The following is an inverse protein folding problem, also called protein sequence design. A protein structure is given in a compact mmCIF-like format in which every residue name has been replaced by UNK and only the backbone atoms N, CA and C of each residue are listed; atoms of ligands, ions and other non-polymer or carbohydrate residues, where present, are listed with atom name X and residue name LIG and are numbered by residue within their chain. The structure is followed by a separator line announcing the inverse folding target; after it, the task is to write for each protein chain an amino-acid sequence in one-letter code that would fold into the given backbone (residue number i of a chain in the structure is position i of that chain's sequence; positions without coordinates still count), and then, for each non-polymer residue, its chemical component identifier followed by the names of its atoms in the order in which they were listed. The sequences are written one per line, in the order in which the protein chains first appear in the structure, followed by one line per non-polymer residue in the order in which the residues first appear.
data_IF_141946859616
#
_entry.id   IF_141946859616
#
_cell.length_a   1.000
_cell.length_b   1.000
_cell.length_c   1.000
_cell.angle_alpha   90.00
_cell.angle_beta   90.00
_cell.angle_gamma   90.00
#
_symmetry.space_group_name_H-M   'P 1'
#
loop_
_entity.id
_entity.type
_entity.pdbx_description
1 polymer ?
#
# COMPACT_ATOMS: atom_id res chain seq x y z
N UNK A 1 -15.15 18.82 -9.80
CA UNK A 1 -15.35 17.87 -8.93
C UNK A 1 -14.43 18.13 -7.67
N UNK A 2 -15.50 18.38 -6.27
CA UNK A 2 -14.84 18.01 -5.26
C UNK A 2 -14.70 17.18 -4.74
N UNK A 3 -13.40 16.69 -3.94
CA UNK A 3 -12.65 15.72 -3.48
C UNK A 3 -13.57 15.20 -1.87
N UNK A 4 -14.23 14.35 -2.03
CA UNK A 4 -14.84 13.78 -0.76
C UNK A 4 -14.30 12.55 -0.10
N UNK A 5 -12.80 12.63 -0.27
CA UNK A 5 -12.59 11.80 0.67
C UNK A 5 -12.53 11.69 1.84
N UNK A 6 -12.74 12.63 2.87
CA UNK A 6 -13.17 12.31 4.03
C UNK A 6 -14.44 11.80 4.56
N UNK A 7 -15.10 11.69 4.04
CA UNK A 7 -16.91 11.25 4.31
C UNK A 7 -16.58 9.98 4.04
N UNK A 8 -15.52 9.39 3.02
CA UNK A 8 -15.28 7.93 3.22
C UNK A 8 -15.00 7.51 4.65
N UNK A 9 -14.34 8.11 5.38
CA UNK A 9 -13.87 7.61 6.75
C UNK A 9 -14.99 7.60 7.35
N UNK A 10 -16.06 7.86 7.66
CA UNK A 10 -17.52 7.95 8.70
C UNK A 10 -17.83 6.50 8.72
N UNK A 11 -17.63 6.20 9.97
CA UNK A 11 -18.06 4.96 10.08
C UNK A 11 -17.14 3.51 10.03
N UNK A 12 -15.72 4.15 9.57
CA UNK A 12 -14.43 3.10 9.97
C UNK A 12 -14.21 2.29 11.10
N UNK A 13 -14.39 1.21 10.73
CA UNK A 13 -13.46 0.68 11.82
C UNK A 13 -12.54 -0.32 11.81
N UNK A 14 -11.97 -0.87 12.41
CA UNK A 14 -10.62 -1.61 11.97
C UNK A 14 -11.39 -3.16 12.29
N UNK A 15 -11.52 -3.89 12.05
CA UNK A 15 -12.55 -5.32 11.97
C UNK A 15 -11.31 -6.47 11.84
N UNK A 16 -11.18 -7.70 12.07
CA UNK A 16 -10.45 -9.06 11.57
C UNK A 16 -11.75 -9.21 10.94
N UNK A 17 -10.35 -10.24 9.69
CA UNK A 17 -11.25 -10.58 9.05
C UNK A 17 -11.55 -9.86 7.55
N UNK A 18 -11.67 -8.88 7.86
CA UNK A 18 -11.64 -8.09 6.38
C UNK A 18 -10.82 -7.63 5.30
N UNK A 19 -10.51 -7.69 4.24
CA UNK A 19 -9.78 -7.09 3.15
C UNK A 19 -9.72 -5.16 3.09
N UNK A 20 -8.66 -4.99 3.02
CA UNK A 20 -8.59 -4.19 3.11
C UNK A 20 -7.67 -2.92 2.06
N UNK A 21 -7.55 -1.95 1.26
CA UNK A 21 -7.01 -1.51 0.56
C UNK A 21 -6.59 -0.47 1.06
N UNK A 22 -4.65 -0.83 0.92
CA UNK A 22 -3.90 0.10 1.52
C UNK A 22 -3.09 0.75 0.84
N UNK A 23 -2.60 2.02 0.64
CA UNK A 23 -1.97 2.59 -0.07
C UNK A 23 -0.84 3.73 0.83
N UNK A 24 0.18 3.63 -0.16
CA UNK A 24 1.75 4.73 0.66
C UNK A 24 1.79 5.00 -0.50
N UNK A 25 2.67 6.39 -0.18
CA UNK A 25 2.96 7.19 -0.88
C UNK A 25 4.98 7.78 -0.24
N UNK A 26 5.10 7.91 -1.02
CA UNK A 26 7.06 8.12 -0.74
C UNK A 26 6.90 9.59 -0.43
N UNK A 27 8.29 9.67 0.45
CA UNK A 27 8.13 11.05 1.01
C UNK A 27 8.38 12.12 -0.18
N UNK A 28 7.44 13.33 0.27
CA UNK A 28 7.56 14.12 -1.19
C UNK A 28 6.90 13.84 -2.49
N UNK A 29 6.44 13.04 -2.23
CA UNK A 29 5.81 11.63 -3.75
C UNK A 29 7.17 12.19 -4.16
N UNK A 30 8.42 11.97 -4.10
CA UNK A 30 9.36 11.37 -5.02
C UNK A 30 9.49 9.71 -6.01
N UNK A 31 9.76 10.11 -6.82
CA UNK A 31 9.67 8.48 -7.84
C UNK A 31 10.40 7.61 -7.80
N UNK A 32 10.40 7.52 -5.88
CA UNK A 32 11.67 6.23 -5.83
C UNK A 32 11.84 5.43 -6.90
N UNK A 33 10.69 4.63 -6.66
CA UNK A 33 10.18 3.76 -7.50
C UNK A 33 10.43 3.47 -8.96
N UNK A 34 11.32 4.33 -9.78
CA UNK A 34 11.51 4.64 -10.99
C UNK A 34 13.32 3.66 -11.15
N UNK A 35 13.81 3.84 -9.82
CA UNK A 35 14.95 2.93 -9.48
C UNK A 35 14.56 1.52 -9.46
N UNK A 36 15.08 0.59 -10.35
CA UNK A 36 14.38 -0.83 -10.28
C UNK A 36 15.50 -1.08 -8.63
N UNK A 37 16.30 -1.34 -7.86
CA UNK A 37 16.86 -1.22 -6.98
C UNK A 37 15.60 -1.08 -5.78
N UNK A 38 15.32 0.03 -5.96
CA UNK A 38 14.21 0.28 -4.85
C UNK A 38 13.29 -0.49 -5.18
N UNK A 39 12.46 -0.55 -6.66
CA UNK A 39 11.18 -0.88 -6.63
C UNK A 39 11.12 -2.46 -6.09
N UNK A 40 12.36 -3.47 -6.36
CA UNK A 40 12.51 -4.95 -6.14
C UNK A 40 12.94 -5.12 -4.72
N UNK A 41 13.36 -3.63 -4.07
CA UNK A 41 13.66 -3.95 -2.39
C UNK A 41 12.27 -4.44 -2.02
N UNK A 42 11.50 -2.99 -2.28
CA UNK A 42 9.74 -3.20 -1.62
C UNK A 42 9.06 -4.72 -2.25
N UNK A 43 9.05 -5.11 -3.34
CA UNK A 43 8.62 -6.55 -4.04
C UNK A 43 8.94 -7.40 -2.79
N UNK A 44 9.96 -7.47 -2.55
CA UNK A 44 10.94 -8.11 -1.43
C UNK A 44 10.41 -8.29 -0.18
N UNK A 45 9.65 -7.46 0.61
CA UNK A 45 9.89 -6.80 1.71
C UNK A 45 8.19 -7.43 1.63
N UNK A 46 7.43 -7.31 0.68
CA UNK A 46 6.11 -7.49 0.55
C UNK A 46 5.64 -9.00 0.35
N UNK A 47 6.29 -9.95 0.04
CA UNK A 47 6.65 -11.35 -0.05
C UNK A 47 6.81 -12.25 1.21
N UNK A 48 7.97 -11.56 1.78
CA UNK A 48 8.34 -12.04 3.15
C UNK A 48 7.15 -11.62 4.17
N UNK A 49 6.87 -10.22 3.81
CA UNK A 49 5.66 -10.27 4.99
C UNK A 49 4.54 -11.17 5.21
N UNK A 50 4.26 -11.67 3.84
CA UNK A 50 3.39 -12.81 3.53
C UNK A 50 3.82 -14.55 4.33
N UNK A 51 5.50 -14.35 4.41
CA UNK A 51 5.55 -15.64 4.59
C UNK A 51 6.00 -15.64 6.50
N UNK A 52 6.02 -14.28 6.88
CA UNK A 52 6.29 -13.90 8.45
C UNK A 52 4.99 -13.23 9.24
N UNK A 53 3.78 -13.14 8.57
CA UNK A 53 3.00 -12.68 9.43
C UNK A 53 1.84 -13.42 9.14
N UNK A 54 0.52 -13.38 9.98
CA UNK A 54 -0.43 -13.51 9.81
C UNK A 54 -1.44 -13.32 8.83
N UNK A 55 -0.72 -11.89 7.91
CA UNK A 55 -1.16 -11.27 6.82
C UNK A 55 -1.42 -11.87 5.28
N UNK A 56 -2.26 -12.03 4.34
CA UNK A 56 -2.67 -12.46 3.34
C UNK A 56 -2.12 -10.99 2.60
N UNK A 57 -1.47 -10.93 1.69
CA UNK A 57 -1.65 -10.13 0.39
C UNK A 57 -2.44 -10.32 -0.63
N UNK A 58 -3.75 -9.93 -1.28
CA UNK A 58 -4.83 -10.30 -2.44
C UNK A 58 -3.77 -9.67 -3.50
N UNK A 59 -3.02 -8.57 -3.36
CA UNK A 59 -2.67 -7.88 -4.69
C UNK A 59 -2.09 -6.52 -4.07
N UNK A 60 -1.30 -5.89 -5.34
CA UNK A 60 -0.90 -5.11 -5.39
C UNK A 60 -0.03 -4.22 -6.39
N UNK A 61 0.27 -3.09 -6.45
CA UNK A 61 0.94 -2.20 -7.54
C UNK A 61 1.77 -1.45 -7.23
N UNK A 62 3.21 -1.41 -7.58
CA UNK A 62 4.03 -0.28 -7.20
C UNK A 62 3.95 0.56 -8.47
N UNK A 63 3.71 1.64 -7.83
CA UNK A 63 3.69 2.95 -8.93
C UNK A 63 5.15 3.66 -8.49
N UNK A 64 5.56 5.01 -9.47
CA UNK A 64 6.64 5.43 -9.27
C UNK A 64 7.33 6.54 -7.75
N UNK A 65 6.22 6.54 -7.20
CA UNK A 65 6.26 7.11 -5.61
C UNK A 65 4.95 6.32 -5.11
N UNK A 66 4.23 5.39 -5.29
CA UNK A 66 3.47 4.85 -4.24
C UNK A 66 2.92 3.61 -4.32
N UNK A 67 2.54 2.73 -3.54
CA UNK A 67 2.13 1.74 -3.54
C UNK A 67 0.74 1.39 -3.17
N UNK A 68 -0.27 0.35 -3.79
CA UNK A 68 -1.28 0.24 -3.60
C UNK A 68 -1.30 -1.20 -3.34
#
# INVERSE_FOLDING_TARGET
MRYQGRNLRKGRISEPGRIYLLTTVTHERSPLFNCWDSACAVAREIHAMEESTALRTLTWVLMPDHLH
#
